data_IF_567787180738
#
_entry.id   IF_567787180738
#
_cell.length_a   1.000
_cell.length_b   1.000
_cell.length_c   1.000
_cell.angle_alpha   90.00
_cell.angle_beta   90.00
_cell.angle_gamma   90.00
#
_symmetry.space_group_name_H-M   'P 1'
#
loop_
_entity.id
_entity.type
_entity.pdbx_description
1 polymer ?
#
# COMPACT_ATOMS: atom_id res chain seq x y z
N UNK A 1 -1.31 1.54 1.67
CA UNK A 1 -0.50 -0.04 0.78
C UNK A 1 -0.67 0.25 -0.59
N UNK A 2 0.34 -0.01 -1.15
CA UNK A 2 0.69 -0.20 -2.82
C UNK A 2 1.35 -1.04 -3.62
N UNK A 3 1.01 -1.53 -4.85
CA UNK A 3 1.85 -2.66 -5.33
C UNK A 3 3.06 -2.02 -5.85
N UNK A 4 4.40 -2.88 -6.18
CA UNK A 4 5.69 -2.31 -5.75
C UNK A 4 5.84 -2.24 -8.01
N UNK A 5 4.34 -3.15 -8.73
CA UNK A 5 4.58 -3.21 -10.21
C UNK A 5 3.21 -2.14 -10.51
N UNK A 6 2.57 -1.55 -9.56
CA UNK A 6 1.60 -0.60 -9.68
C UNK A 6 1.86 0.73 -11.36
N UNK A 7 1.32 0.67 -12.06
CA UNK A 7 1.42 1.31 -13.64
C UNK A 7 0.70 2.66 -13.86
N UNK A 8 -0.49 2.78 -12.29
CA UNK A 8 -1.08 4.06 -12.31
C UNK A 8 -0.32 4.61 -11.14
N UNK A 9 -0.56 4.52 -9.97
CA UNK A 9 0.72 4.87 -8.59
C UNK A 9 1.67 4.93 -8.35
N UNK A 10 2.85 5.48 -9.01
CA UNK A 10 4.59 4.58 -8.69
C UNK A 10 4.63 5.09 -7.09
N UNK A 11 5.24 4.16 -6.49
CA UNK A 11 5.90 4.03 -5.50
C UNK A 11 6.66 5.53 -5.19
N UNK A 12 7.61 5.95 -6.69
CA UNK A 12 7.91 7.73 -6.02
C UNK A 12 7.12 8.68 -5.22
N UNK A 13 5.70 8.35 -5.41
CA UNK A 13 4.59 8.99 -5.01
C UNK A 13 4.78 9.08 -3.43
N UNK A 14 5.05 8.70 -3.02
CA UNK A 14 5.28 7.92 -1.42
C UNK A 14 6.19 8.93 -0.53
N UNK A 15 6.87 9.76 -1.47
CA UNK A 15 7.76 10.87 -0.89
C UNK A 15 6.23 12.05 -0.09
N UNK A 16 5.41 12.32 -1.29
CA UNK A 16 4.41 13.36 -1.03
C UNK A 16 3.35 12.73 -0.24
N UNK A 17 3.22 11.86 0.06
CA UNK A 17 2.12 11.14 1.21
C UNK A 17 2.82 11.04 2.35
N UNK A 18 3.89 11.04 2.65
CA UNK A 18 5.17 11.28 3.55
C UNK A 18 4.94 12.32 4.54
N UNK A 19 5.13 13.40 3.43
CA UNK A 19 4.81 14.92 3.77
C UNK A 19 3.78 15.52 4.07
N UNK A 20 2.32 15.16 3.33
CA UNK A 20 0.92 15.53 3.76
C UNK A 20 0.93 14.88 5.00
N UNK A 21 0.96 13.45 5.34
CA UNK A 21 0.71 12.68 6.27
C UNK A 21 1.60 12.14 7.24
N UNK A 22 2.25 13.14 8.10
CA UNK A 22 3.80 11.86 8.90
C UNK A 22 3.71 10.76 9.67
N UNK A 23 2.14 10.75 9.88
CA UNK A 23 1.80 9.66 10.83
C UNK A 23 1.50 8.26 10.05
N UNK A 24 0.88 8.43 8.74
CA UNK A 24 0.64 7.42 7.77
C UNK A 24 1.45 5.94 7.97
N UNK A 25 1.09 5.06 8.14
CA UNK A 25 1.90 3.23 7.66
C UNK A 25 2.05 3.47 6.10
N UNK A 26 3.11 2.90 5.64
CA UNK A 26 3.04 2.85 4.59
C UNK A 26 3.41 1.25 4.61
N UNK A 27 2.89 0.47 3.33
CA UNK A 27 3.05 -1.09 3.11
C UNK A 27 3.10 -1.18 1.44
N UNK A 28 3.92 -1.62 1.11
CA UNK A 28 4.13 -2.11 -0.46
C UNK A 28 4.23 -3.85 -0.26
N UNK A 29 3.51 -4.54 -1.23
CA UNK A 29 3.17 -5.77 -1.75
C UNK A 29 4.03 -6.11 -3.02
N UNK A 30 3.93 -7.17 -3.36
CA UNK A 30 4.35 -7.83 -4.68
C UNK A 30 3.28 -7.96 -5.66
N UNK A 31 2.56 -6.86 -6.23
CA UNK A 31 1.44 -7.17 -6.86
C UNK A 31 1.49 -5.43 -7.78
N UNK A 32 0.30 -5.72 -9.01
CA UNK A 32 0.58 -4.42 -9.26
C UNK A 32 -0.91 -3.61 -8.76
N UNK A 33 -1.88 -2.89 -9.48
CA UNK A 33 -2.59 -2.05 -8.74
C UNK A 33 -3.62 -1.98 -7.60
N UNK A 34 -3.73 -3.27 -8.00
CA UNK A 34 -5.41 -3.81 -7.17
C UNK A 34 -5.52 -4.92 -6.18
N UNK A 35 -4.21 -4.18 -5.05
CA UNK A 35 -3.62 -5.47 -4.37
C UNK A 35 -4.68 -6.27 -3.46
N UNK A 36 -6.12 -5.87 -3.46
CA UNK A 36 -6.97 -6.64 -2.87
C UNK A 36 -7.72 -8.19 -3.14
N UNK A 37 -7.73 -7.89 -4.95
CA UNK A 37 -7.89 -8.70 -5.49
C UNK A 37 -6.71 -9.73 -5.83
N UNK A 38 -5.48 -9.05 -6.03
CA UNK A 38 -3.97 -9.82 -6.80
C UNK A 38 -3.24 -10.51 -5.04
N UNK A 39 -3.14 -10.04 -4.38
CA UNK A 39 -3.22 -10.31 -2.76
C UNK A 39 -3.95 -10.69 -1.49
N UNK A 40 -5.42 -10.96 -2.00
CA UNK A 40 -6.44 -11.40 -0.63
C UNK A 40 -5.68 -11.20 0.94
N UNK A 41 -5.39 -12.45 0.86
CA UNK A 41 -4.54 -12.70 2.33
C UNK A 41 -3.69 -11.44 3.11
N UNK A 42 -2.64 -10.87 2.14
CA UNK A 42 -1.80 -10.21 2.54
C UNK A 42 -2.13 -8.64 2.85
N UNK A 43 -3.61 -8.27 1.97
CA UNK A 43 -4.13 -6.84 2.08
C UNK A 43 -5.22 -7.35 3.43
N UNK A 44 -5.98 -8.76 3.38
CA UNK A 44 -6.65 -8.24 4.87
C UNK A 44 -5.76 -8.12 6.31
N UNK A 45 -4.73 -9.01 5.85
CA UNK A 45 -3.92 -9.46 7.48
C UNK A 45 -3.46 -7.93 7.72
N UNK A 46 -3.24 -7.35 6.55
CA UNK A 46 -2.27 -5.41 6.97
C UNK A 46 -3.18 -5.00 7.53
N UNK A 47 -4.80 -5.05 6.97
CA UNK A 47 -5.81 -4.08 7.68
C UNK A 47 -6.21 -4.60 8.89
N UNK A 48 -6.17 -6.15 9.24
CA UNK A 48 -6.55 -5.86 10.22
C UNK A 48 -5.28 -5.61 11.30
N UNK A 49 -4.33 -5.82 10.84
CA UNK A 49 -3.17 -5.31 11.73
C UNK A 49 -3.04 -3.72 12.04
N UNK A 50 -4.06 -2.74 10.84
CA UNK A 50 -3.62 -1.57 11.26
C UNK A 50 -4.86 -1.23 12.58
N UNK A 51 -6.12 -1.86 12.07
CA UNK A 51 -7.42 -1.60 12.77
C UNK A 51 -7.00 -1.93 14.38
N UNK A 52 -5.80 -2.67 15.21
CA UNK A 52 -6.09 -3.19 16.25
C UNK A 52 -4.76 -2.53 16.79
#
# INVERSE_FOLDING_TARGET
MWGRQDPIVPLAFARHVRQALPAAQHLELNCGHVPQLERPGQTHDAITRFLR
#
